data_IF_491791887495
#
_entry.id   IF_491791887495
#
_cell.length_a   1.000
_cell.length_b   1.000
_cell.length_c   1.000
_cell.angle_alpha   90.00
_cell.angle_beta   90.00
_cell.angle_gamma   90.00
#
_symmetry.space_group_name_H-M   'P 1'
#
loop_
_entity.id
_entity.type
_entity.pdbx_description
1 polymer ?
#
# COMPACT_ATOMS: atom_id res chain seq x y z
N UNK A 1 -9.54 32.27 0.91
CA UNK A 1 -8.60 33.23 0.51
C UNK A 1 -7.29 32.91 1.02
N UNK A 2 -6.54 32.18 2.15
CA UNK A 2 -5.43 32.09 2.12
C UNK A 2 -4.78 31.35 1.26
N UNK A 3 -5.34 29.93 1.09
CA UNK A 3 -4.76 28.39 0.13
C UNK A 3 -4.76 29.30 -1.23
N UNK A 4 -5.90 30.13 -1.66
CA UNK A 4 -5.95 30.50 -2.99
C UNK A 4 -4.50 31.51 -3.08
N UNK A 5 -3.97 32.10 -2.09
CA UNK A 5 -2.41 33.09 -2.19
C UNK A 5 -1.56 32.15 -2.27
N UNK A 6 -1.17 31.02 -1.41
CA UNK A 6 -0.65 29.61 -1.23
C UNK A 6 0.01 29.29 -3.03
N UNK A 7 -1.25 28.98 -3.42
CA UNK A 7 -1.35 28.24 -4.58
C UNK A 7 -0.87 29.50 -5.82
N UNK A 8 -0.94 30.71 -5.89
CA UNK A 8 -0.20 31.57 -6.68
C UNK A 8 1.09 31.30 -6.33
N UNK A 9 1.74 31.16 -4.90
CA UNK A 9 2.92 31.59 -4.45
C UNK A 9 3.67 30.15 -5.46
N UNK A 10 2.97 28.86 -4.85
CA UNK A 10 3.74 27.94 -5.56
C UNK A 10 3.52 27.48 -6.95
N UNK A 11 2.53 28.17 -7.89
CA UNK A 11 2.38 28.57 -9.10
C UNK A 11 3.56 29.31 -10.07
N UNK A 12 4.43 30.82 -9.39
CA UNK A 12 5.28 31.38 -9.54
C UNK A 12 6.25 30.10 -8.95
N UNK A 13 6.78 30.16 -7.98
CA UNK A 13 7.85 29.32 -7.46
C UNK A 13 8.27 27.87 -7.70
N UNK A 14 6.97 27.00 -8.09
CA UNK A 14 6.78 26.10 -8.23
C UNK A 14 7.22 24.95 -6.94
N UNK A 15 7.30 23.29 -6.58
CA UNK A 15 7.11 22.85 -5.96
C UNK A 15 8.19 23.13 -4.37
N UNK A 16 9.15 23.44 -4.80
CA UNK A 16 10.40 24.29 -4.15
C UNK A 16 9.71 25.57 -3.08
N UNK A 17 9.00 26.39 -3.38
CA UNK A 17 8.59 27.14 -2.69
C UNK A 17 8.31 26.80 -1.00
N UNK A 18 7.48 25.19 -0.94
CA UNK A 18 6.92 24.80 0.78
C UNK A 18 8.32 24.52 1.34
N UNK A 19 9.37 23.92 0.29
CA UNK A 19 10.25 22.73 1.05
C UNK A 19 12.09 23.78 1.25
N UNK A 20 12.21 24.87 0.13
CA UNK A 20 13.16 26.12 -0.08
C UNK A 20 12.88 26.74 -0.59
N UNK A 21 11.94 27.79 0.13
CA UNK A 21 11.07 29.17 -0.88
C UNK A 21 10.76 29.72 0.53
N UNK A 22 9.36 30.75 -0.53
CA UNK A 22 9.10 31.61 0.12
C UNK A 22 7.98 31.42 1.19
N UNK A 23 7.59 30.34 1.40
CA UNK A 23 6.77 29.61 1.86
C UNK A 23 7.40 28.73 3.15
N UNK A 24 8.40 28.68 3.11
CA UNK A 24 9.38 27.38 4.06
C UNK A 24 9.11 27.91 5.44
N UNK A 25 9.50 28.99 6.01
CA UNK A 25 10.18 30.03 7.24
C UNK A 25 8.16 29.33 7.70
N UNK A 26 7.56 30.63 7.05
CA UNK A 26 5.62 30.36 7.50
C UNK A 26 5.41 29.09 7.71
N UNK A 27 5.56 28.07 6.88
CA UNK A 27 4.80 26.83 6.99
C UNK A 27 5.90 26.24 8.48
N UNK A 28 6.84 26.34 8.85
CA UNK A 28 7.36 25.37 9.96
C UNK A 28 7.22 26.33 11.25
N UNK A 29 6.94 27.80 10.99
CA UNK A 29 6.16 28.47 12.06
C UNK A 29 4.94 28.00 12.58
N UNK A 30 4.12 27.92 11.43
CA UNK A 30 2.84 27.16 11.92
C UNK A 30 3.24 26.34 12.57
N UNK A 31 3.61 25.32 12.07
CA UNK A 31 3.76 23.74 12.97
C UNK A 31 4.09 23.68 14.12
N UNK A 32 4.93 24.75 14.47
CA UNK A 32 5.86 24.95 15.90
C UNK A 32 4.68 25.52 16.84
N UNK A 33 4.14 26.79 15.95
CA UNK A 33 2.95 27.71 16.86
C UNK A 33 2.08 26.22 17.77
N UNK A 34 1.93 25.09 16.70
CA UNK A 34 0.78 24.39 17.22
C UNK A 34 1.35 23.22 18.28
N UNK A 35 2.51 23.51 18.40
CA UNK A 35 3.78 22.46 19.09
C UNK A 35 3.91 20.94 18.28
N UNK A 36 3.89 21.29 16.79
CA UNK A 36 4.72 20.53 16.55
C UNK A 36 6.35 20.65 16.56
N UNK A 37 7.06 19.50 15.98
CA UNK A 37 8.39 19.38 15.73
C UNK A 37 9.41 19.47 14.23
N UNK A 38 8.36 19.77 13.18
CA UNK A 38 8.81 20.02 12.00
C UNK A 38 9.71 21.39 11.88
N UNK A 39 10.93 21.35 11.23
CA UNK A 39 11.75 22.33 11.41
C UNK A 39 11.73 22.83 10.04
N UNK A 40 12.61 23.87 9.65
CA UNK A 40 12.72 24.78 8.32
C UNK A 40 13.96 23.67 7.52
N UNK A 41 14.91 22.75 8.51
CA UNK A 41 15.95 22.36 8.04
C UNK A 41 15.02 20.89 7.16
N UNK A 42 13.95 20.26 8.12
CA UNK A 42 13.60 18.98 7.47
C UNK A 42 12.73 19.20 6.40
N UNK A 43 11.82 20.63 5.82
CA UNK A 43 11.39 20.57 4.38
C UNK A 43 12.57 21.03 3.95
N UNK A 44 13.83 21.36 4.14
CA UNK A 44 15.11 21.92 3.18
C UNK A 44 15.38 20.45 2.66
N UNK A 45 15.61 19.64 3.86
CA UNK A 45 15.94 18.34 3.56
C UNK A 45 15.39 17.15 2.78
N UNK A 46 14.05 17.21 2.72
CA UNK A 46 13.24 16.79 2.11
C UNK A 46 13.35 16.22 0.69
N UNK A 47 13.69 15.20 0.17
CA UNK A 47 13.06 15.03 -1.37
C UNK A 47 12.49 13.80 -1.68
N UNK A 48 11.81 13.66 -2.75
CA UNK A 48 11.08 13.30 -3.56
C UNK A 48 11.79 11.53 -3.46
N UNK A 49 11.64 10.59 -3.59
CA UNK A 49 12.45 9.61 -4.17
C UNK A 49 11.51 8.49 -4.95
N UNK A 50 12.17 8.55 -6.62
CA UNK A 50 11.43 7.51 -7.37
C UNK A 50 12.02 6.09 -7.02
N UNK A 51 11.04 4.91 -7.16
CA UNK A 51 10.94 3.94 -6.93
C UNK A 51 10.40 3.13 -8.03
N UNK A 52 10.85 2.15 -8.11
CA UNK A 52 10.05 0.80 -9.39
C UNK A 52 8.75 0.38 -8.81
N UNK A 53 7.64 0.14 -9.36
CA UNK A 53 6.33 -0.35 -9.14
C UNK A 53 6.66 -1.49 -8.78
N UNK A 54 5.86 -2.32 -7.67
CA UNK A 54 5.15 -3.78 -7.84
C UNK A 54 4.94 -4.01 -9.05
N UNK A 55 4.69 -4.58 -10.17
CA UNK A 55 4.72 -5.73 -11.18
C UNK A 55 3.98 -6.82 -10.77
N UNK A 56 3.02 -7.27 -11.39
CA UNK A 56 3.02 -8.72 -11.27
C UNK A 56 1.30 -8.92 -12.51
N UNK A 57 1.24 -10.01 -13.08
CA UNK A 57 0.29 -10.40 -13.65
C UNK A 57 -0.48 -11.13 -13.13
N UNK A 58 -1.54 -10.28 -13.71
CA UNK A 58 -3.30 -10.85 -13.27
C UNK A 58 -4.35 -10.84 -14.69
N UNK A 59 -4.59 -12.19 -14.99
CA UNK A 59 -5.76 -12.57 -15.81
C UNK A 59 -5.35 -11.45 -17.08
N UNK A 60 -4.03 -12.31 -17.68
CA UNK A 60 -3.57 -11.21 -18.53
C UNK A 60 -3.30 -9.80 -18.50
N UNK A 61 -3.16 -9.77 -17.97
CA UNK A 61 -2.92 -8.00 -17.28
C UNK A 61 -1.92 -8.00 -16.44
N UNK A 62 -1.24 -6.67 -16.84
CA UNK A 62 -0.60 -6.32 -15.44
C UNK A 62 -0.64 -5.11 -14.88
N UNK A 63 -0.65 -5.38 -13.47
CA UNK A 63 -0.64 -4.55 -12.67
C UNK A 63 0.37 -3.67 -12.03
N UNK A 64 0.30 -2.39 -12.09
CA UNK A 64 1.17 -1.79 -11.40
C UNK A 64 0.86 -0.89 -10.13
N UNK A 65 1.70 -1.25 -8.92
CA UNK A 65 1.14 -0.87 -7.69
C UNK A 65 2.12 -0.07 -6.85
N UNK A 66 1.56 0.56 -5.76
CA UNK A 66 3.13 1.11 -4.70
C UNK A 66 3.78 0.24 -4.07
N UNK A 67 5.14 0.41 -3.99
CA UNK A 67 6.19 -0.30 -3.27
C UNK A 67 5.95 0.05 -2.07
N UNK A 68 6.65 -0.31 -0.96
CA UNK A 68 7.24 -0.24 0.43
C UNK A 68 7.57 1.43 0.31
N UNK A 69 7.11 2.37 1.52
CA UNK A 69 6.49 1.86 2.82
C UNK A 69 4.86 1.65 2.28
N UNK A 70 4.47 2.19 0.85
CA UNK A 70 3.24 1.89 0.50
C UNK A 70 2.69 0.27 0.63
N UNK A 71 1.59 -0.01 0.55
CA UNK A 71 0.63 -1.02 0.58
C UNK A 71 0.86 -1.82 -0.89
N UNK A 72 1.47 -1.58 -1.87
CA UNK A 72 0.90 -2.37 -3.32
C UNK A 72 1.28 -3.54 -3.36
N UNK A 73 2.19 -3.77 -2.86
CA UNK A 73 2.81 -5.24 -2.45
C UNK A 73 1.89 -6.22 -1.96
N UNK A 74 0.80 -5.62 -1.10
CA UNK A 74 -0.27 -6.40 -0.19
C UNK A 74 -0.97 -6.87 -0.63
N UNK A 75 -1.63 -5.31 -2.16
CA UNK A 75 -2.49 -5.66 -2.79
C UNK A 75 -2.18 -6.35 -4.20
N UNK A 76 -0.91 -7.14 -4.64
CA UNK A 76 -0.71 -7.80 -5.24
C UNK A 76 -0.45 -8.87 -5.03
N UNK A 77 -0.59 -9.46 -3.90
CA UNK A 77 -0.44 -10.50 -2.99
C UNK A 77 -1.76 -10.94 -2.74
N UNK A 78 -2.87 -10.30 -2.48
CA UNK A 78 -3.68 -10.94 -2.05
C UNK A 78 -4.72 -11.08 -3.69
N UNK A 79 -4.26 -10.31 -4.65
CA UNK A 79 -5.19 -10.68 -5.78
C UNK A 79 -4.27 -11.96 -6.57
N UNK A 80 -2.93 -11.92 -6.24
CA UNK A 80 -2.23 -13.22 -6.82
C UNK A 80 -3.49 -14.69 -6.16
N UNK A 81 -3.58 -14.48 -4.67
CA UNK A 81 -4.42 -15.56 -4.15
C UNK A 81 -5.63 -15.93 -4.80
N UNK A 82 -6.43 -14.91 -4.81
CA UNK A 82 -7.58 -14.59 -5.41
C UNK A 82 -7.68 -15.12 -6.98
N UNK A 83 -6.12 -14.97 -8.32
CA UNK A 83 -6.43 -15.37 -9.16
C UNK A 83 -6.31 -16.61 -9.64
N UNK A 84 -6.30 -17.39 -8.55
CA UNK A 84 -6.03 -18.98 -8.25
C UNK A 84 -7.48 -19.44 -8.43
N UNK A 85 -8.52 -18.65 -7.52
CA UNK A 85 -9.98 -19.10 -7.45
C UNK A 85 -10.55 -18.96 -9.13
N UNK A 86 -10.11 -18.62 -10.18
CA UNK A 86 -10.85 -18.37 -11.29
C UNK A 86 -12.18 -17.66 -11.39
N UNK A 87 -12.79 -16.66 -10.28
CA UNK A 87 -13.60 -15.91 -10.05
C UNK A 87 -14.41 -15.51 -11.36
N UNK A 88 -15.65 -15.24 -11.27
CA UNK A 88 -16.42 -15.15 -12.36
C UNK A 88 -17.70 -14.46 -11.90
N UNK A 89 -18.23 -13.85 -12.79
CA UNK A 89 -19.77 -13.91 -12.82
C UNK A 89 -20.31 -14.32 -12.07
N UNK A 90 -20.23 -16.02 -12.66
CA UNK A 90 -21.12 -16.91 -11.30
C UNK A 90 -20.89 -16.94 -10.03
N UNK A 91 -19.30 -16.57 -9.61
CA UNK A 91 -19.37 -16.60 -8.44
C UNK A 91 -20.21 -15.67 -7.62
N UNK A 92 -20.59 -14.66 -8.17
CA UNK A 92 -21.57 -13.53 -7.15
C UNK A 92 -22.99 -13.66 -7.84
N UNK A 93 -23.96 -14.68 -8.63
CA UNK A 93 -24.78 -14.44 -9.13
C UNK A 93 -26.01 -14.86 -8.21
N UNK A 94 -25.22 -16.16 -6.86
CA UNK A 94 -26.27 -16.68 -6.44
C UNK A 94 -26.00 -16.22 -4.63
N UNK A 95 -26.40 -16.06 -3.55
CA UNK A 95 -26.35 -16.11 -2.09
C UNK A 95 -25.49 -16.90 -1.63
N UNK A 96 -25.41 -18.01 -1.84
CA UNK A 96 -24.55 -19.01 -1.99
C UNK A 96 -22.66 -18.68 -2.69
N UNK A 97 -23.28 -18.61 -3.68
CA UNK A 97 -22.13 -18.30 -4.52
C UNK A 97 -21.15 -16.99 -3.52
N UNK A 98 -22.00 -16.15 -3.64
CA UNK A 98 -21.66 -14.59 -3.21
C UNK A 98 -20.82 -15.14 -2.05
N UNK A 99 -21.51 -15.91 -0.87
CA UNK A 99 -20.71 -16.21 0.34
C UNK A 99 -19.50 -16.73 0.65
N UNK A 100 -19.39 -17.62 -0.47
CA UNK A 100 -18.26 -18.64 -0.67
C UNK A 100 -16.95 -17.34 -1.20
N UNK A 101 -17.65 -16.81 -2.54
CA UNK A 101 -16.45 -15.65 -2.87
C UNK A 101 -16.22 -14.67 -1.60
N UNK A 102 -16.84 -13.92 -0.74
CA UNK A 102 -16.50 -13.37 0.26
C UNK A 102 -16.01 -13.81 1.53
N UNK A 103 -15.69 -15.08 1.41
CA UNK A 103 -15.16 -15.67 2.72
C UNK A 103 -13.90 -15.72 2.30
N UNK A 104 -13.75 -16.19 0.88
CA UNK A 104 -12.37 -16.40 0.11
C UNK A 104 -11.57 -15.08 -0.14
N UNK A 105 -12.25 -13.91 -0.54
CA UNK A 105 -11.58 -12.77 0.14
C UNK A 105 -11.35 -11.85 1.31
N UNK A 106 -11.92 -12.79 2.40
CA UNK A 106 -11.80 -12.01 3.74
C UNK A 106 -10.38 -13.00 4.22
N UNK A 107 -10.47 -14.44 4.50
CA UNK A 107 -9.20 -15.52 4.55
C UNK A 107 -8.14 -14.84 3.31
N UNK A 108 -8.05 -14.41 2.18
CA UNK A 108 -6.72 -13.50 1.72
C UNK A 108 -6.52 -12.21 2.15
N UNK A 109 -7.46 -11.61 2.80
CA UNK A 109 -7.26 -10.13 3.05
C UNK A 109 -6.70 -10.91 4.92
N UNK A 110 -6.85 -11.60 5.56
CA UNK A 110 -6.53 -12.18 6.70
C UNK A 110 -4.87 -12.21 6.45
N UNK A 111 -4.05 -13.43 5.50
CA UNK A 111 -3.38 -13.77 5.05
C UNK A 111 -2.19 -12.72 5.04
N UNK A 112 -2.78 -11.84 4.61
CA UNK A 112 -1.92 -10.50 3.51
C UNK A 112 -1.91 -9.92 5.01
N UNK A 113 -2.65 -9.42 5.61
CA UNK A 113 -2.44 -8.76 7.14
C UNK A 113 -1.94 -9.14 7.87
N UNK A 114 -1.71 -10.76 8.00
CA UNK A 114 -1.00 -10.89 9.01
C UNK A 114 0.95 -10.77 8.82
N UNK A 115 1.05 -9.94 7.46
CA UNK A 115 2.47 -10.16 7.09
C UNK A 115 2.41 -8.43 7.23
N UNK A 116 1.67 -8.11 7.46
CA UNK A 116 1.34 -6.54 6.83
C UNK A 116 2.87 -5.58 7.97
N UNK A 117 2.80 -6.17 9.29
CA UNK A 117 3.82 -5.65 10.26
C UNK A 117 4.97 -5.97 10.20
N UNK A 118 5.67 -7.09 9.00
CA UNK A 118 6.90 -7.43 8.90
C UNK A 118 6.89 -6.19 7.62
N UNK A 119 6.60 -5.39 6.98
CA UNK A 119 6.99 -4.60 6.23
C UNK A 119 7.09 -3.29 6.40
N UNK A 120 7.93 -2.63 6.48
CA UNK A 120 8.13 -0.93 6.87
C UNK A 120 8.60 -0.12 5.42
N UNK A 121 9.92 1.04 5.97
CA UNK A 121 10.29 1.67 4.98
C UNK A 121 11.41 0.99 4.82
N UNK A 122 12.21 0.70 3.25
CA UNK A 122 13.03 -0.39 3.05
C UNK A 122 14.57 0.66 3.05
N UNK A 123 14.33 1.88 3.19
CA UNK A 123 15.36 2.36 3.48
C UNK A 123 15.80 2.73 5.18
N UNK A 124 15.07 2.04 6.21
CA UNK A 124 15.35 1.80 7.69
C UNK A 124 15.46 0.46 7.91
N UNK A 125 14.59 -0.65 7.08
CA UNK A 125 14.84 -1.85 7.86
C UNK A 125 14.91 -3.10 6.13
N UNK A 126 15.28 -3.99 6.24
CA UNK A 126 15.27 -5.02 5.42
C UNK A 126 14.54 -5.85 5.33
N UNK A 127 13.96 -5.75 4.70
CA UNK A 127 12.23 -6.30 4.11
C UNK A 127 12.49 -7.21 2.90
N UNK A 128 13.84 -7.49 2.15
CA UNK A 128 14.31 -8.09 0.93
C UNK A 128 13.37 -9.62 0.47
N UNK A 129 13.70 -10.47 1.68
CA UNK A 129 13.07 -11.51 1.83
C UNK A 129 10.88 -11.89 1.85
N UNK A 130 10.71 -11.01 3.00
CA UNK A 130 9.47 -10.94 2.87
C UNK A 130 8.83 -10.30 1.80
N UNK A 131 9.36 -9.31 1.64
CA UNK A 131 8.46 -8.71 -0.13
C UNK A 131 9.00 -9.66 -1.19
N UNK A 132 10.08 -10.73 -1.31
CA UNK A 132 9.86 -11.01 -2.34
C UNK A 132 8.84 -12.71 -2.33
N UNK A 133 8.74 -12.80 -0.54
CA UNK A 133 7.53 -14.02 -1.08
C UNK A 133 6.20 -13.43 -0.95
N UNK A 134 5.83 -12.16 -0.80
CA UNK A 134 4.32 -11.73 -1.09
C UNK A 134 4.20 -11.62 -2.73
N UNK A 135 5.66 -11.14 -3.31
CA UNK A 135 5.57 -11.29 -5.11
C UNK A 135 5.82 -12.46 -5.24
N UNK A 136 5.77 -13.48 -4.38
CA UNK A 136 5.63 -14.86 -5.55
C UNK A 136 4.71 -15.52 -5.26
N UNK A 137 4.45 -16.30 -7.08
CA UNK A 137 3.23 -16.83 -7.18
C UNK A 137 2.87 -18.24 -6.61
N UNK A 138 3.94 -18.99 -6.15
CA UNK A 138 4.04 -19.97 -5.37
C UNK A 138 3.09 -20.05 -4.21
N UNK A 139 4.34 -19.09 -3.23
CA UNK A 139 3.79 -18.72 -2.14
C UNK A 139 2.25 -18.10 -2.12
N UNK A 140 1.35 -17.64 -2.94
CA UNK A 140 0.32 -17.00 -2.69
C UNK A 140 -0.41 -18.42 -3.44
N UNK A 141 -0.06 -19.20 -4.41
CA UNK A 141 -0.60 -20.83 -4.19
C UNK A 141 -0.42 -21.45 -2.93
N UNK A 142 0.26 -21.43 -2.37
CA UNK A 142 0.59 -22.44 -0.66
C UNK A 142 -0.55 -21.47 0.39
N UNK A 143 -0.95 -20.43 0.38
CA UNK A 143 -1.73 -19.76 1.24
C UNK A 143 -3.43 -20.10 0.97
N UNK A 144 -3.33 -20.07 -0.70
CA UNK A 144 -4.73 -20.43 -1.64
C UNK A 144 -5.21 -21.58 -0.94
N UNK A 145 -4.07 -22.68 -1.24
CA UNK A 145 -4.31 -24.22 -0.61
C UNK A 145 -4.95 -24.29 0.92
N UNK A 146 -4.57 -23.70 1.67
CA UNK A 146 -5.01 -23.13 2.98
C UNK A 146 -6.63 -22.95 3.17
N UNK A 147 -7.03 -22.15 2.59
CA UNK A 147 -7.83 -21.04 2.71
C UNK A 147 -9.40 -22.60 2.54
N UNK A 148 -10.14 -22.52 3.38
CA UNK A 148 -11.34 -23.59 4.03
C UNK A 148 -12.91 -23.08 3.31
N UNK A 149 -13.40 -23.09 2.26
CA UNK A 149 -14.81 -22.16 1.80
C UNK A 149 -15.67 -22.36 3.26
N UNK A 150 -15.81 -23.44 4.28
CA UNK A 150 -16.49 -23.71 5.01
C UNK A 150 -16.37 -23.15 6.78
N UNK A 151 -15.09 -22.66 6.63
CA UNK A 151 -14.38 -22.45 7.95
C UNK A 151 -13.44 -21.01 7.58
N UNK A 152 -13.35 -20.47 9.40
CA UNK A 152 -12.42 -19.27 8.78
C UNK A 152 -11.04 -20.14 10.31
N UNK A 153 -10.26 -19.07 10.20
CA UNK A 153 -8.86 -19.72 11.18
C UNK A 153 -8.86 -18.74 11.98
N UNK A 154 -8.52 -18.72 13.59
CA UNK A 154 -8.42 -17.69 14.27
C UNK A 154 -6.68 -17.73 14.49
N UNK A 155 -6.19 -18.48 14.06
CA UNK A 155 -4.11 -18.52 14.15
C UNK A 155 -3.89 -18.00 13.15
N UNK A 156 -3.14 -16.66 13.45
CA UNK A 156 -2.13 -15.55 12.97
C UNK A 156 -1.12 -16.32 12.37
N UNK A 157 -1.09 -17.69 12.36
CA UNK A 157 0.06 -18.39 11.75
C UNK A 157 -0.88 -19.46 10.65
N UNK A 158 -2.06 -19.23 9.76
CA UNK A 158 -3.41 -19.46 9.00
C UNK A 158 -3.87 -18.18 8.66
#
# INVERSE_FOLDING_TARGET
RRLCATLEVIAREGGEAIHNGSLTQTFAEDIQALGGIVTEADLRNFRPVWRDPITVRLHGNTLYTSPPPGSGAFLAFILNILDGFNMTQDSMDTLANMTVTTHRMVEAFKYAYARRTEIGDPDFINITQQLKNLMSEEYASHIRAKILDNQTSEQPEH
#
